data_IF_106149684701
#
_entry.id   IF_106149684701
#
_cell.length_a   1.000
_cell.length_b   1.000
_cell.length_c   1.000
_cell.angle_alpha   90.00
_cell.angle_beta   90.00
_cell.angle_gamma   90.00
#
_symmetry.space_group_name_H-M   'P 1'
#
loop_
_entity.id
_entity.type
_entity.pdbx_description
1 polymer ?
#
# COMPACT_ATOMS: atom_id res chain seq x y z
N UNK A 1 -1.52 -21.18 -11.88
CA UNK A 1 0.56 -20.36 -12.09
C UNK A 1 0.44 -19.27 -13.17
N UNK A 2 1.46 -18.47 -12.75
CA UNK A 2 1.52 -17.37 -13.74
C UNK A 2 1.95 -18.00 -15.23
N UNK A 3 1.91 -17.76 -16.43
CA UNK A 3 1.93 -17.76 -17.72
C UNK A 3 3.75 -17.73 -18.30
N UNK A 4 3.57 -16.40 -17.91
CA UNK A 4 4.28 -15.50 -18.24
C UNK A 4 5.18 -14.83 -16.87
N UNK A 5 6.49 -16.19 -16.81
CA UNK A 5 7.47 -15.57 -16.16
C UNK A 5 9.03 -14.69 -16.56
N UNK A 6 9.37 -13.79 -16.16
CA UNK A 6 10.63 -12.65 -15.96
C UNK A 6 11.32 -13.32 -15.49
N UNK A 7 12.86 -13.39 -15.88
CA UNK A 7 13.95 -13.69 -15.06
C UNK A 7 14.39 -11.96 -14.97
N UNK A 8 14.85 -12.35 -13.55
CA UNK A 8 15.59 -11.27 -12.85
C UNK A 8 16.80 -10.93 -12.50
N UNK A 9 17.80 -10.21 -11.74
CA UNK A 9 18.91 -10.48 -10.88
C UNK A 9 18.08 -11.05 -9.51
N UNK A 10 18.75 -11.75 -9.32
CA UNK A 10 18.75 -12.36 -7.59
C UNK A 10 18.91 -11.44 -7.04
N UNK A 11 18.15 -10.83 -5.86
CA UNK A 11 18.75 -9.67 -5.18
C UNK A 11 20.26 -10.44 -3.41
N UNK A 12 19.94 -11.42 -3.92
CA UNK A 12 21.04 -11.67 -2.92
C UNK A 12 22.93 -11.36 -3.43
N UNK A 13 22.42 -11.34 -5.02
CA UNK A 13 23.94 -10.56 -5.52
C UNK A 13 23.37 -8.90 -6.05
N UNK A 14 22.74 -8.27 -5.67
CA UNK A 14 22.18 -7.11 -5.49
C UNK A 14 22.80 -5.91 -4.06
N UNK A 15 23.43 -4.99 -4.03
CA UNK A 15 23.19 -3.96 -2.87
C UNK A 15 21.99 -3.95 -2.08
N UNK A 16 22.00 -4.42 -0.96
CA UNK A 16 20.63 -4.11 -0.20
C UNK A 16 21.03 -4.17 1.11
N UNK A 17 19.72 -3.76 2.22
CA UNK A 17 20.09 -3.84 3.53
C UNK A 17 20.66 -5.06 4.12
N UNK A 18 20.59 -6.17 3.23
CA UNK A 18 20.48 -7.75 4.27
C UNK A 18 21.71 -8.15 4.08
N UNK A 19 22.48 -7.56 3.08
CA UNK A 19 23.86 -8.16 2.51
C UNK A 19 24.84 -6.98 2.92
N UNK A 20 24.19 -5.86 4.05
CA UNK A 20 24.78 -4.59 4.18
C UNK A 20 25.55 -3.68 3.29
N UNK A 21 25.01 -3.62 1.82
CA UNK A 21 25.08 -2.96 0.49
C UNK A 21 26.33 -3.76 0.06
N UNK A 22 26.94 -4.65 0.88
CA UNK A 22 27.73 -5.44 -0.10
C UNK A 22 27.26 -6.64 -0.17
N UNK A 23 27.24 -7.51 -1.58
CA UNK A 23 26.79 -8.13 -2.08
C UNK A 23 27.83 -9.60 -2.15
N UNK A 24 27.30 -11.01 -2.30
CA UNK A 24 28.49 -11.74 -2.27
C UNK A 24 28.63 -11.78 -3.75
N UNK A 25 30.11 -12.55 -4.40
CA UNK A 25 30.33 -12.67 -5.95
C UNK A 25 29.39 -13.80 -6.13
N UNK A 26 28.85 -13.32 -7.62
CA UNK A 26 27.98 -14.94 -7.59
C UNK A 26 29.03 -15.74 -8.56
N UNK A 27 29.12 -16.99 -8.16
CA UNK A 27 30.64 -17.70 -8.32
C UNK A 27 30.09 -19.08 -9.11
N UNK A 28 28.13 -19.24 -9.10
CA UNK A 28 27.64 -19.91 -10.26
C UNK A 28 26.42 -18.67 -10.89
N UNK A 29 26.48 -19.01 -12.09
CA UNK A 29 25.75 -18.57 -12.89
C UNK A 29 24.13 -19.05 -13.06
N UNK A 30 24.02 -20.13 -12.81
CA UNK A 30 22.52 -20.69 -12.05
C UNK A 30 22.17 -19.97 -11.21
N UNK A 31 22.63 -19.10 -10.11
CA UNK A 31 22.02 -18.67 -9.21
C UNK A 31 21.87 -17.42 -9.21
N UNK A 32 22.55 -16.22 -10.93
CA UNK A 32 22.64 -14.99 -11.08
C UNK A 32 21.34 -15.04 -11.33
N UNK A 33 20.22 -15.09 -11.76
CA UNK A 33 19.31 -15.12 -12.13
C UNK A 33 17.95 -15.72 -11.64
N UNK A 34 16.69 -15.61 -11.00
CA UNK A 34 15.94 -16.08 -10.60
C UNK A 34 14.23 -15.82 -11.61
N UNK A 35 13.51 -16.34 -11.86
CA UNK A 35 12.72 -16.76 -12.34
C UNK A 35 11.46 -15.86 -11.24
N UNK A 36 10.34 -14.79 -11.76
CA UNK A 36 9.72 -14.09 -11.30
C UNK A 36 8.01 -14.44 -12.14
N UNK A 37 7.30 -13.95 -11.25
CA UNK A 37 6.14 -14.01 -12.17
C UNK A 37 5.18 -12.63 -12.51
N UNK A 38 5.00 -12.53 -13.70
CA UNK A 38 4.89 -11.53 -14.65
C UNK A 38 4.20 -9.88 -13.91
N UNK A 39 3.94 -10.08 -12.55
CA UNK A 39 3.03 -8.90 -12.30
C UNK A 39 2.10 -8.35 -12.41
N UNK A 40 1.26 -8.77 -13.66
CA UNK A 40 0.11 -8.15 -14.76
C UNK A 40 -0.38 -8.91 -15.33
N UNK A 41 -0.64 -10.58 -15.45
CA UNK A 41 -1.00 -11.28 -16.60
C UNK A 41 -2.31 -11.79 -15.33
N UNK A 42 -3.46 -12.19 -15.82
CA UNK A 42 -4.97 -12.84 -15.06
C UNK A 42 -4.43 -13.56 -13.64
N UNK A 43 -3.92 -14.74 -14.46
CA UNK A 43 -3.58 -15.92 -13.36
C UNK A 43 -2.92 -15.36 -12.25
N UNK A 44 -1.62 -14.22 -12.24
CA UNK A 44 -1.21 -13.52 -11.52
C UNK A 44 -2.32 -12.62 -10.12
N UNK A 45 -3.31 -11.69 -11.21
CA UNK A 45 -3.72 -11.25 -10.49
C UNK A 45 -4.53 -11.87 -9.37
N UNK A 46 -5.58 -13.06 -9.94
CA UNK A 46 -6.30 -14.05 -9.31
C UNK A 46 -5.86 -14.48 -8.12
N UNK A 47 -4.55 -15.10 -8.31
CA UNK A 47 -3.25 -15.35 -7.06
C UNK A 47 -3.70 -14.44 -6.16
N UNK A 48 -2.83 -13.05 -6.86
CA UNK A 48 -2.94 -12.33 -5.43
C UNK A 48 -4.02 -11.61 -4.94
N UNK A 49 -5.28 -11.77 -5.85
CA UNK A 49 -6.66 -11.26 -5.36
C UNK A 49 -6.79 -12.56 -4.06
N UNK A 50 -6.72 -13.74 -4.13
CA UNK A 50 -6.93 -15.02 -3.46
C UNK A 50 -5.82 -14.67 -2.08
N UNK A 51 -4.48 -14.52 -2.13
CA UNK A 51 -3.57 -14.45 -1.48
C UNK A 51 -3.66 -13.42 -0.32
N UNK A 52 -4.66 -12.06 -1.16
CA UNK A 52 -4.77 -10.98 0.09
C UNK A 52 -6.15 -11.38 0.71
N UNK A 53 -7.21 -11.91 0.18
CA UNK A 53 -8.56 -12.84 0.60
C UNK A 53 -8.39 -13.44 2.14
N UNK A 54 -7.17 -14.45 1.86
CA UNK A 54 -6.81 -15.14 2.61
C UNK A 54 -6.17 -14.18 4.35
N UNK A 55 -5.54 -13.33 3.74
CA UNK A 55 -4.60 -12.37 4.74
C UNK A 55 -5.52 -12.13 5.40
N UNK A 56 -6.61 -11.29 4.88
CA UNK A 56 -7.49 -10.37 5.70
C UNK A 56 -8.45 -11.04 6.20
N UNK A 57 -8.80 -12.88 6.13
CA UNK A 57 -9.54 -13.26 6.76
C UNK A 57 -8.58 -14.14 8.21
N UNK A 58 -7.27 -14.50 7.66
CA UNK A 58 -6.43 -14.65 9.34
C UNK A 58 -6.77 -13.08 10.16
N UNK A 59 -6.84 -12.10 9.80
CA UNK A 59 -6.29 -10.60 10.23
C UNK A 59 -7.67 -10.79 11.06
N UNK A 60 -9.01 -10.92 10.54
CA UNK A 60 -10.38 -11.26 10.97
C UNK A 60 -10.57 -11.83 12.66
N UNK A 61 -9.68 -13.21 12.31
CA UNK A 61 -9.94 -13.96 13.26
C UNK A 61 -9.18 -13.08 14.66
N UNK A 62 -8.13 -12.51 14.31
CA UNK A 62 -7.48 -12.20 15.53
C UNK A 62 -7.38 -10.34 16.03
N UNK A 63 -8.48 -9.63 14.97
CA UNK A 63 -8.92 -8.63 15.00
C UNK A 63 -10.64 -8.62 14.78
N UNK A 64 -11.47 -9.25 15.14
CA UNK A 64 -13.22 -9.56 14.72
C UNK A 64 -13.53 -8.02 14.19
N UNK A 65 -13.06 -6.70 15.01
CA UNK A 65 -13.65 -5.69 14.13
C UNK A 65 -12.71 -4.80 13.00
N UNK A 66 -13.45 -4.95 12.13
CA UNK A 66 -13.08 -3.85 11.02
C UNK A 66 -13.54 -2.98 10.20
N UNK A 67 -13.06 -1.73 10.13
CA UNK A 67 -13.81 -0.76 9.58
C UNK A 67 -13.52 -0.43 7.99
N UNK A 68 -14.32 -0.70 7.24
CA UNK A 68 -14.09 -0.12 5.97
C UNK A 68 -14.09 0.98 5.40
N UNK A 69 -13.09 1.81 4.91
CA UNK A 69 -13.42 3.11 4.52
C UNK A 69 -13.04 3.32 3.18
N UNK A 70 -13.71 4.42 2.94
CA UNK A 70 -12.77 5.28 1.55
C UNK A 70 -12.61 6.77 1.49
N UNK A 71 -11.21 6.62 1.24
CA UNK A 71 -10.29 7.81 1.22
C UNK A 71 -10.83 8.38 -0.40
N UNK A 72 -10.86 9.89 -0.51
CA UNK A 72 -10.93 10.37 -2.21
C UNK A 72 -10.07 11.72 -1.76
N UNK A 73 -8.85 12.02 -2.21
CA UNK A 73 -8.10 12.69 -2.30
C UNK A 73 -8.63 14.18 -2.92
N UNK A 74 -8.44 15.14 -2.01
CA UNK A 74 -9.24 16.50 -3.08
C UNK A 74 -8.01 17.31 -3.92
N UNK A 75 -8.33 17.83 -4.92
CA UNK A 75 -7.30 18.63 -5.79
C UNK A 75 -6.10 19.13 -5.17
N UNK A 76 -6.59 20.28 -4.37
CA UNK A 76 -6.05 20.99 -3.28
C UNK A 76 -4.69 19.99 -2.43
N UNK A 77 -5.29 19.09 -1.74
CA UNK A 77 -4.24 18.06 -1.38
C UNK A 77 -3.39 17.59 -1.61
N UNK A 78 -3.75 17.32 -3.11
CA UNK A 78 -2.48 16.09 -4.25
C UNK A 78 -1.97 17.18 -4.44
N UNK A 79 -1.76 18.76 -4.95
CA UNK A 79 -1.19 19.56 -5.06
C UNK A 79 -0.67 20.02 -4.29
N UNK A 80 -0.67 20.27 -3.04
CA UNK A 80 0.34 20.42 -2.15
C UNK A 80 1.13 19.44 -2.02
N UNK A 81 0.69 18.23 -1.89
CA UNK A 81 1.43 17.03 -1.87
C UNK A 81 2.61 17.11 -2.68
N UNK A 82 2.53 17.26 -4.00
CA UNK A 82 3.28 17.57 -5.25
C UNK A 82 4.18 18.41 -5.20
N UNK A 83 3.75 19.70 -4.33
CA UNK A 83 4.52 20.93 -4.51
C UNK A 83 5.59 20.17 -3.54
N UNK A 84 5.39 19.91 -2.08
CA UNK A 84 6.05 19.67 -1.07
C UNK A 84 6.82 19.11 -0.90
N UNK A 85 6.63 17.80 -2.07
CA UNK A 85 7.40 16.54 -1.83
C UNK A 85 8.60 16.02 -3.29
N UNK A 86 8.21 17.27 -4.48
CA UNK A 86 8.98 17.47 -5.60
C UNK A 86 8.49 16.10 -6.44
N UNK A 87 7.16 16.03 -6.26
CA UNK A 87 6.21 15.49 -7.05
C UNK A 87 5.77 15.76 -8.46
N UNK A 88 5.97 14.94 -9.57
CA UNK A 88 5.03 15.39 -10.76
C UNK A 88 3.48 15.37 -10.75
N UNK A 89 2.85 16.42 -11.14
CA UNK A 89 1.40 16.82 -11.15
C UNK A 89 0.98 16.17 -12.30
N UNK A 90 1.10 15.33 -12.98
CA UNK A 90 0.53 14.66 -14.55
C UNK A 90 0.36 13.53 -14.35
N UNK A 91 -0.01 12.84 -13.39
CA UNK A 91 -0.49 11.48 -13.05
C UNK A 91 0.37 10.42 -13.40
N UNK A 92 1.89 10.59 -13.60
CA UNK A 92 2.23 9.58 -13.44
C UNK A 92 2.79 9.17 -12.11
N UNK A 93 3.48 9.74 -11.20
CA UNK A 93 3.51 9.35 -9.52
C UNK A 93 2.41 9.30 -8.97
N UNK A 94 1.13 9.11 -9.61
CA UNK A 94 -0.06 8.65 -8.60
C UNK A 94 -0.27 7.85 -7.87
N UNK A 95 0.56 7.06 -7.79
CA UNK A 95 0.94 5.91 -6.60
C UNK A 95 1.75 6.40 -5.57
N UNK A 96 2.32 6.65 -6.00
CA UNK A 96 3.94 7.26 -5.09
C UNK A 96 2.88 8.39 -4.20
N UNK A 97 2.17 9.76 -4.68
CA UNK A 97 1.80 10.50 -4.18
C UNK A 97 0.84 9.84 -2.64
N UNK A 98 -0.16 8.95 -3.58
CA UNK A 98 -1.23 8.60 -2.67
C UNK A 98 -0.98 7.56 -1.63
N UNK A 99 0.72 6.66 -2.15
CA UNK A 99 0.75 6.04 -0.74
C UNK A 99 1.47 7.44 0.48
N UNK A 100 2.05 8.53 0.00
CA UNK A 100 2.55 9.64 0.69
C UNK A 100 1.47 9.95 1.62
N UNK A 101 0.20 10.34 0.64
CA UNK A 101 -0.65 10.51 1.89
C UNK A 101 -1.31 9.99 2.94
N UNK A 102 -1.80 8.85 2.26
CA UNK A 102 -1.62 7.68 3.13
C UNK A 102 -0.55 7.22 4.31
N UNK A 103 0.33 7.30 4.10
CA UNK A 103 1.64 7.45 5.37
C UNK A 103 1.20 8.76 6.42
N UNK A 104 1.06 9.71 5.71
CA UNK A 104 0.69 10.78 6.60
C UNK A 104 -0.84 10.45 7.54
N UNK A 105 -1.26 10.06 7.04
CA UNK A 105 -2.77 10.24 7.81
C UNK A 105 -2.33 9.24 8.53
N UNK A 106 -2.02 7.81 8.32
CA UNK A 106 -1.41 6.75 9.43
C UNK A 106 -0.67 7.52 10.65
N UNK A 107 0.03 8.15 10.44
CA UNK A 107 0.83 9.17 10.98
C UNK A 107 0.27 9.84 12.08
N UNK A 108 -0.72 10.36 11.79
CA UNK A 108 -2.23 11.40 12.26
C UNK A 108 -2.56 10.37 13.51
N UNK A 109 -2.88 9.33 13.26
CA UNK A 109 -3.77 8.80 13.70
C UNK A 109 -2.60 7.70 14.65
N UNK A 110 -1.36 7.52 14.77
CA UNK A 110 -0.83 7.29 15.46
C UNK A 110 -0.45 8.08 16.20
N UNK A 111 -0.14 9.43 15.89
CA UNK A 111 -0.31 10.65 17.23
C UNK A 111 -0.49 10.87 17.81
N UNK A 112 -2.38 10.89 17.71
CA UNK A 112 -3.55 11.04 17.85
C UNK A 112 -3.85 9.59 19.03
N UNK A 113 -3.47 8.85 18.52
CA UNK A 113 -4.27 7.49 19.31
C UNK A 113 -2.82 6.61 20.21
N UNK A 114 -1.82 6.73 19.62
CA UNK A 114 -0.68 6.55 20.85
C UNK A 114 -0.37 5.38 20.15
N UNK A 115 -1.00 4.87 19.28
CA UNK A 115 -1.00 2.94 18.42
C UNK A 115 -1.13 3.37 17.08
N UNK A 116 -0.28 2.41 16.40
CA UNK A 116 -0.14 1.91 15.03
C UNK A 116 -1.84 1.28 14.57
N UNK A 117 -2.45 1.06 13.91
CA UNK A 117 -3.35 0.27 13.16
C UNK A 117 -3.11 -0.44 12.10
N UNK A 118 -3.40 -1.33 12.15
CA UNK A 118 -3.35 -2.74 11.15
C UNK A 118 -4.47 -2.45 10.11
N UNK A 119 -4.05 -2.47 9.03
CA UNK A 119 -4.79 -1.50 7.44
C UNK A 119 -4.12 -2.86 6.29
N UNK A 120 -5.27 -2.79 5.75
CA UNK A 120 -4.97 -3.19 3.86
C UNK A 120 -5.82 -1.93 3.13
N UNK A 121 -4.97 -1.39 2.02
CA UNK A 121 -5.72 -0.37 1.23
C UNK A 121 -5.14 -1.06 0.00
N UNK A 122 -6.03 -0.41 -1.08
CA UNK A 122 -5.84 -0.37 -2.96
C UNK A 122 -6.34 0.71 -3.21
N UNK A 123 -5.80 1.31 -4.01
CA UNK A 123 -6.21 2.44 -4.79
C UNK A 123 -6.49 2.02 -5.96
N UNK A 124 -7.47 2.96 -6.48
CA UNK A 124 -8.26 2.92 -7.29
C UNK A 124 -8.68 4.28 -8.35
N UNK A 125 -8.40 4.26 -9.21
CA UNK A 125 -8.89 5.58 -10.44
C UNK A 125 -10.46 5.74 -10.87
N UNK A 126 -11.29 6.90 -10.46
CA UNK A 126 -12.10 6.84 -11.03
C UNK A 126 -11.98 6.85 -12.45
N UNK A 127 -13.26 5.78 -12.78
CA UNK A 127 -13.81 5.78 -14.34
C UNK A 127 -14.13 6.83 -15.10
N UNK A 128 -15.07 7.92 -14.07
CA UNK A 128 -16.23 9.06 -15.28
C UNK A 128 -15.48 10.08 -14.48
N UNK A 129 -15.67 10.88 -15.40
CA UNK A 129 -15.64 12.45 -15.13
C UNK A 129 -14.40 13.29 -13.89
N UNK A 130 -14.08 12.46 -13.25
CA UNK A 130 -13.14 13.18 -12.29
C UNK A 130 -11.49 12.72 -11.92
N UNK A 131 -11.53 11.21 -12.53
CA UNK A 131 -10.14 10.81 -12.40
C UNK A 131 -9.49 11.12 -11.18
N UNK A 132 -10.49 11.12 -10.58
CA UNK A 132 -9.84 11.10 -8.80
C UNK A 132 -9.28 9.71 -8.34
N UNK A 133 -7.67 9.57 -7.41
CA UNK A 133 -7.81 8.97 -6.79
C UNK A 133 -8.60 8.49 -5.62
N UNK A 134 -9.12 6.76 -5.68
CA UNK A 134 -9.52 6.95 -4.29
C UNK A 134 -8.89 5.29 -3.38
N UNK A 135 -8.77 5.61 -2.36
CA UNK A 135 -8.12 5.00 -1.38
C UNK A 135 -8.97 4.05 -0.41
N UNK A 136 -9.50 2.89 -0.56
CA UNK A 136 -10.56 1.78 -0.70
C UNK A 136 -9.38 0.98 0.59
N UNK A 137 -10.01 0.67 2.22
CA UNK A 137 -9.42 -0.25 2.75
C UNK A 137 -10.21 -0.84 3.86
N UNK A 138 -9.50 -1.45 4.75
CA UNK A 138 -10.09 -1.93 5.97
C UNK A 138 -8.75 -1.48 7.03
N UNK A 139 -9.46 -0.58 7.81
CA UNK A 139 -8.46 -0.56 9.11
C UNK A 139 -9.19 -1.74 10.27
N UNK A 140 -8.04 -2.66 10.75
CA UNK A 140 -8.12 -3.69 12.10
C UNK A 140 -8.15 -2.89 12.95
N UNK A 141 -9.44 -2.68 13.70
CA UNK A 141 -9.41 -1.96 15.23
C UNK A 141 -9.42 -3.52 16.46
N UNK A 142 -8.73 -2.99 17.57
CA UNK A 142 -9.07 -3.49 18.56
C UNK A 142 -10.45 -3.12 19.11
N UNK A 143 -11.06 -3.76 20.12
CA UNK A 143 -11.96 -3.70 20.97
C UNK A 143 -11.82 -2.28 21.38
N UNK A 144 -12.27 -1.50 21.64
CA UNK A 144 -12.42 0.21 22.05
C UNK A 144 -12.12 0.88 21.21
N UNK A 145 -10.94 0.46 20.36
CA UNK A 145 -10.54 1.37 18.96
C UNK A 145 -11.30 1.82 18.24
N UNK A 146 -12.60 1.07 17.86
CA UNK A 146 -13.44 1.48 16.51
C UNK A 146 -14.59 2.82 16.92
N UNK A 147 -14.59 3.19 18.03
CA UNK A 147 -14.88 4.75 17.99
C UNK A 147 -13.89 5.69 17.41
N UNK A 148 -12.95 6.04 17.99
CA UNK A 148 -12.53 6.64 17.64
C UNK A 148 -11.96 7.20 15.83
N UNK A 149 -11.86 5.64 15.52
CA UNK A 149 -11.75 6.27 13.73
C UNK A 149 -13.02 6.26 13.02
N UNK A 150 -14.63 5.72 14.01
CA UNK A 150 -15.55 6.27 13.09
C UNK A 150 -15.74 7.07 13.18
N UNK A 151 -15.74 8.36 14.55
CA UNK A 151 -16.59 9.13 14.65
C UNK A 151 -16.06 10.03 13.96
N UNK A 152 -14.67 10.21 13.66
CA UNK A 152 -14.19 11.25 12.85
C UNK A 152 -14.03 13.01 13.55
N UNK A 153 -14.37 12.87 14.92
CA UNK A 153 -14.92 14.14 15.50
C UNK A 153 -13.92 13.95 17.08
N UNK A 154 -13.04 12.96 16.93
CA UNK A 154 -11.35 13.06 17.91
C UNK A 154 -10.24 13.76 16.68
N UNK A 155 -10.30 13.14 15.56
CA UNK A 155 -9.18 13.11 14.48
C UNK A 155 -9.30 14.80 13.66
N UNK A 156 -10.04 15.68 14.28
CA UNK A 156 -10.41 16.90 13.15
C UNK A 156 -10.65 16.41 12.07
N UNK A 157 -11.85 16.90 11.62
CA UNK A 157 -12.05 16.84 10.10
C UNK A 157 -10.76 16.96 9.10
N UNK A 158 -10.42 15.53 9.14
CA UNK A 158 -9.38 15.89 8.49
C UNK A 158 -9.95 15.39 6.64
N UNK A 159 -10.06 16.90 6.35
CA UNK A 159 -10.02 17.33 4.77
C UNK A 159 -8.31 16.37 4.33
N UNK A 160 -8.66 15.10 3.78
CA UNK A 160 -8.14 14.51 2.91
C UNK A 160 -7.91 15.03 1.95
#
# INVERSE_FOLDING_TARGET
>A
MCYFTKKVLNKRFLPNRKNGWNPPVCTDERFRYVEVECGHCFEYRKKKRREWRIRNYEQLKETPHAVFFTGTVSPQRYEYICKRYGFKNDGSQDNEIITKIHRLFLERIRKATGKSVKHWCVTEKGHTNTRRIHLHGLFYAREGQTTDIVTGKQIGRAHV
#
